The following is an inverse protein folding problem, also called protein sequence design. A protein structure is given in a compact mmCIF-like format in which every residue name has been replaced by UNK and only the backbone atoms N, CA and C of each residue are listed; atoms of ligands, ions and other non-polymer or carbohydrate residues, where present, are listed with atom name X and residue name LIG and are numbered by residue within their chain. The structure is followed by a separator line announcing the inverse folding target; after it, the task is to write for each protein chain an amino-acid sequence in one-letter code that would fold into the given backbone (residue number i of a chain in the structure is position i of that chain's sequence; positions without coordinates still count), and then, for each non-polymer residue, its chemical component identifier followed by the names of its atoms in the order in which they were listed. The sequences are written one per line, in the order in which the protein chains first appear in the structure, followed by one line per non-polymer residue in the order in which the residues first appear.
data_IF_067439935674
#
_entry.id   IF_067439935674
#
_cell.length_a   1.000
_cell.length_b   1.000
_cell.length_c   1.000
_cell.angle_alpha   90.00
_cell.angle_beta   90.00
_cell.angle_gamma   90.00
#
_symmetry.space_group_name_H-M   'P 1'
#
loop_
_entity.id
_entity.type
_entity.pdbx_description
1 polymer ?
#
# COMPACT_ATOMS: atom_id res chain seq x y z
N UNK A 1 -10.45 1.03 22.52
CA UNK A 1 -8.55 1.01 22.98
C UNK A 1 -8.46 2.35 22.14
N UNK A 2 -7.36 3.59 22.80
CA UNK A 2 -6.71 4.73 22.58
C UNK A 2 -5.69 3.74 21.42
N UNK A 3 -5.50 3.96 20.11
CA UNK A 3 -4.09 3.72 19.32
C UNK A 3 -3.21 4.89 19.62
N UNK A 4 -2.51 4.29 19.89
CA UNK A 4 -0.97 5.95 19.55
C UNK A 4 -1.21 6.47 17.82
N UNK A 5 -0.82 7.76 17.69
CA UNK A 5 -1.04 8.10 16.84
C UNK A 5 0.66 8.44 16.63
N UNK A 6 0.84 8.38 15.14
CA UNK A 6 2.19 9.04 14.99
C UNK A 6 2.29 9.59 13.81
N UNK A 7 3.29 10.37 13.68
CA UNK A 7 3.37 11.03 12.65
C UNK A 7 4.28 10.51 11.40
N UNK A 8 4.26 10.31 10.30
CA UNK A 8 5.02 9.56 9.28
C UNK A 8 5.80 10.67 8.41
N UNK A 9 6.41 10.35 7.49
CA UNK A 9 7.19 11.06 6.36
C UNK A 9 7.18 10.06 5.57
N UNK A 10 6.67 10.32 4.41
CA UNK A 10 7.10 9.20 2.93
C UNK A 10 7.17 9.87 1.49
N UNK A 11 7.98 9.05 0.65
CA UNK A 11 7.33 9.11 -0.94
C UNK A 11 6.13 8.73 -1.47
N UNK A 12 5.58 9.68 -2.28
CA UNK A 12 4.15 8.59 -2.83
C UNK A 12 5.22 7.49 -3.62
N UNK A 13 4.87 6.38 -3.92
CA UNK A 13 5.17 6.04 -5.31
C UNK A 13 3.56 5.17 -6.09
N UNK A 14 2.22 5.00 -5.34
CA UNK A 14 1.49 4.90 -5.86
C UNK A 14 0.82 5.99 -5.73
N UNK A 15 -0.19 6.98 -6.16
CA UNK A 15 -0.60 7.66 -5.91
C UNK A 15 -2.13 7.88 -5.40
N UNK A 16 -2.86 9.05 -4.68
CA UNK A 16 -4.18 8.80 -3.70
C UNK A 16 -5.25 8.48 -5.67
N UNK A 17 -5.81 8.08 -5.62
CA UNK A 17 -6.91 8.23 -7.00
C UNK A 17 -6.69 6.60 -7.77
N UNK A 18 -5.46 6.26 -7.42
CA UNK A 18 -5.20 4.67 -8.56
C UNK A 18 -5.68 3.29 -7.50
N UNK A 19 -5.58 3.19 -6.65
CA UNK A 19 -6.06 1.95 -5.67
C UNK A 19 -7.42 2.50 -5.33
N UNK A 20 -8.29 1.88 -5.33
CA UNK A 20 -9.50 2.62 -4.96
C UNK A 20 -11.19 1.06 -4.85
N UNK A 21 -10.65 0.64 -3.73
CA UNK A 21 -11.90 -0.06 -2.99
C UNK A 21 -12.84 0.16 -3.54
N UNK A 22 -13.84 -0.21 -4.04
CA UNK A 22 -15.79 -0.47 -4.14
C UNK A 22 -15.86 -0.57 -3.15
N UNK A 23 -16.84 -0.59 -2.97
CA UNK A 23 -18.19 -0.75 -1.39
C UNK A 23 -17.32 -0.14 -0.01
N UNK A 24 -16.02 -0.20 0.59
CA UNK A 24 -15.90 0.77 1.18
C UNK A 24 -15.15 2.05 1.21
N UNK A 25 -14.62 2.96 -0.41
CA UNK A 25 -14.71 4.16 -0.40
C UNK A 25 -13.45 4.47 0.17
N UNK A 26 -13.12 5.35 -0.36
CA UNK A 26 -11.76 5.92 -0.40
C UNK A 26 -10.88 5.63 -1.41
N UNK A 27 -10.03 6.79 -1.57
CA UNK A 27 -8.50 6.49 -2.23
C UNK A 27 -7.26 6.18 -1.71
N UNK A 28 -6.71 4.90 -1.23
CA UNK A 28 -5.42 4.34 -0.80
C UNK A 28 -4.46 4.77 -2.07
N UNK A 29 -3.16 4.86 -1.02
CA UNK A 29 -2.01 4.70 -1.69
C UNK A 29 -1.00 4.23 -1.08
N UNK A 30 0.40 4.38 -1.53
CA UNK A 30 1.51 3.88 -1.05
C UNK A 30 2.38 4.96 -0.53
N UNK A 31 3.09 5.05 0.51
CA UNK A 31 4.45 5.71 0.86
C UNK A 31 5.42 4.62 1.21
N UNK A 32 6.34 5.58 0.25
CA UNK A 32 7.68 4.68 0.70
C UNK A 32 8.53 5.63 1.70
N UNK A 33 9.36 4.80 2.56
CA UNK A 33 10.74 5.53 3.44
C UNK A 33 10.88 6.04 2.34
N UNK A 34 11.63 7.75 2.93
CA UNK A 34 12.72 8.68 2.45
C UNK A 34 14.09 8.21 2.83
N UNK A 35 14.37 6.99 3.49
CA UNK A 35 15.92 7.14 4.16
C UNK A 35 17.02 6.29 3.69
N UNK A 36 16.80 5.95 2.47
CA UNK A 36 16.78 5.00 1.07
C UNK A 36 16.44 5.81 -0.30
N UNK A 37 17.90 6.70 -0.70
CA UNK A 37 17.49 7.51 -1.53
C UNK A 37 17.95 6.64 -3.34
N UNK A 38 18.41 5.16 -2.87
CA UNK A 38 19.56 4.74 -3.90
C UNK A 38 17.99 3.59 -4.51
N UNK A 39 17.67 2.61 -3.80
CA UNK A 39 16.30 1.85 -4.26
C UNK A 39 15.42 2.07 -2.86
N UNK A 40 14.03 1.16 -3.31
CA UNK A 40 13.32 0.52 -2.69
C UNK A 40 14.22 -0.77 -2.44
N UNK A 41 13.80 -1.42 -0.81
CA UNK A 41 13.93 -2.65 -0.73
C UNK A 41 12.87 -3.19 0.16
N UNK A 42 13.10 -4.19 1.11
CA UNK A 42 11.76 -4.86 2.05
C UNK A 42 11.97 -3.95 3.04
N UNK A 43 10.79 -3.90 3.50
CA UNK A 43 10.10 -2.96 4.41
C UNK A 43 10.14 -1.39 4.35
N UNK A 44 9.96 -1.01 3.26
CA UNK A 44 10.52 0.07 2.66
C UNK A 44 9.14 1.15 2.54
N UNK A 45 8.04 0.62 2.09
CA UNK A 45 6.91 0.94 2.19
C UNK A 45 5.25 0.43 3.03
N UNK A 46 4.40 1.22 3.26
CA UNK A 46 2.86 1.26 3.56
C UNK A 46 2.32 1.68 3.10
N UNK A 47 1.12 0.55 3.25
CA UNK A 47 -0.06 0.65 2.48
C UNK A 47 -0.93 1.95 3.35
N UNK A 48 -1.25 2.82 3.00
CA UNK A 48 -2.07 3.87 3.17
C UNK A 48 -3.85 3.77 2.73
N UNK A 49 -4.47 3.54 3.95
CA UNK A 49 -5.68 3.59 4.30
C UNK A 49 -6.92 4.33 4.16
N UNK A 50 -7.15 4.91 3.28
CA UNK A 50 -8.63 5.60 3.72
C UNK A 50 -9.75 5.12 3.37
N UNK A 51 -10.34 5.81 4.05
CA UNK A 51 -12.06 5.09 4.16
C UNK A 51 -12.79 6.31 3.37
N UNK A 52 -14.39 5.85 3.44
CA UNK A 52 -15.19 6.92 3.21
C UNK A 52 -15.63 7.61 4.67
N UNK A 53 -15.10 8.50 5.00
CA UNK A 53 -15.83 8.91 6.50
C UNK A 53 -14.90 10.17 6.75
N UNK A 54 -15.27 10.70 7.92
CA UNK A 54 -14.66 12.30 8.33
C UNK A 54 -13.31 12.28 8.21
N UNK A 55 -12.47 11.53 8.30
CA UNK A 55 -10.99 11.85 8.48
C UNK A 55 -10.80 11.89 7.06
N UNK A 56 -11.32 10.96 6.25
CA UNK A 56 -10.94 10.79 4.79
C UNK A 56 -11.32 12.06 4.05
N UNK A 57 -12.62 12.79 4.66
CA UNK A 57 -13.28 14.12 3.78
C UNK A 57 -12.02 15.04 4.23
N UNK A 58 -11.55 15.30 5.30
CA UNK A 58 -10.61 16.04 6.03
C UNK A 58 -9.21 16.50 4.95
N UNK A 59 -8.67 14.92 5.18
CA UNK A 59 -7.24 14.82 4.28
C UNK A 59 -8.12 15.18 2.54
N UNK A 60 -9.43 14.93 2.03
CA UNK A 60 -9.02 15.30 0.82
C UNK A 60 -9.29 16.88 0.70
N UNK A 61 -10.06 17.51 1.66
CA UNK A 61 -9.94 19.28 1.74
C UNK A 61 -8.57 20.01 1.93
N UNK A 62 -7.70 19.30 2.75
CA UNK A 62 -5.95 19.11 2.95
C UNK A 62 -5.29 19.49 1.78
N UNK A 63 -5.98 18.85 0.53
CA UNK A 63 -5.50 18.52 -0.71
C UNK A 63 -4.22 17.08 -0.83
N UNK A 64 -5.18 16.47 -0.06
CA UNK A 64 -4.25 14.99 -0.42
C UNK A 64 -4.28 14.20 -2.03
N UNK A 65 -5.53 14.79 -2.62
CA UNK A 65 -5.62 14.00 -4.04
C UNK A 65 -5.34 14.87 -5.25
N UNK A 66 -4.08 15.95 -4.67
CA UNK A 66 -3.27 16.54 -5.40
C UNK A 66 -2.17 16.21 -5.55
N UNK A 67 -1.64 15.42 -4.51
CA UNK A 67 0.12 14.85 -4.74
C UNK A 67 -0.09 13.11 -5.46
N UNK A 68 1.35 13.77 -6.14
CA UNK A 68 1.81 12.52 -7.13
C UNK A 68 2.69 11.77 -7.15
N UNK A 69 3.06 11.06 -7.91
CA UNK A 69 4.42 10.43 -7.75
C UNK A 69 5.53 10.95 -7.48
N UNK A 70 6.42 10.79 -6.52
CA UNK A 70 7.40 11.46 -6.02
C UNK A 70 7.35 12.66 -5.07
N UNK A 71 6.06 12.64 -4.90
CA UNK A 71 5.91 14.19 -3.42
C UNK A 71 6.08 13.31 -2.46
N UNK A 72 7.13 13.80 -1.30
CA UNK A 72 7.41 13.81 -0.05
C UNK A 72 6.11 14.37 0.57
N UNK A 73 5.51 13.76 1.51
CA UNK A 73 4.43 14.00 2.70
C UNK A 73 4.50 13.84 3.97
N UNK A 74 4.37 14.67 4.85
CA UNK A 74 3.73 14.03 6.43
C UNK A 74 2.34 13.68 6.29
N UNK A 75 2.09 12.94 7.34
CA UNK A 75 0.47 12.48 7.38
C UNK A 75 0.77 11.90 8.85
N UNK A 76 -0.21 12.02 9.64
CA UNK A 76 -0.50 11.61 10.82
C UNK A 76 -1.72 10.52 10.94
N UNK A 77 -1.81 9.60 11.80
CA UNK A 77 -2.04 8.19 11.68
C UNK A 77 -1.97 7.30 12.87
N UNK A 78 -2.64 5.97 12.59
CA UNK A 78 -2.31 4.99 13.45
C UNK A 78 -1.78 3.72 12.78
N UNK A 79 -0.96 2.80 13.21
CA UNK A 79 -0.49 1.65 12.31
C UNK A 79 -1.95 0.22 13.03
N UNK A 80 -2.74 -0.27 11.74
CA UNK A 80 -3.54 -1.43 11.98
C UNK A 80 -3.33 -2.39 11.16
N UNK A 81 -3.83 -3.26 11.44
CA UNK A 81 -4.18 -4.91 10.92
C UNK A 81 -5.71 -5.06 10.23
N UNK A 82 -5.41 -5.31 8.73
CA UNK A 82 -6.53 -5.87 7.87
C UNK A 82 -6.99 -7.07 7.85
N UNK A 83 -7.48 -7.99 7.75
CA UNK A 83 -8.49 -8.00 8.58
C UNK A 83 -7.80 -8.04 10.21
N UNK A 84 -8.44 -7.41 11.40
CA UNK A 84 -8.23 -7.61 12.52
C UNK A 84 -7.85 -8.61 13.53
N UNK A 85 -8.52 -9.71 12.78
CA UNK A 85 -9.14 -11.43 13.60
C UNK A 85 -8.26 -12.53 12.41
N UNK A 86 -7.50 -12.19 11.85
CA UNK A 86 -7.02 -13.71 10.58
C UNK A 86 -5.83 -13.52 11.04
N UNK A 87 -5.23 -14.94 10.58
CA UNK A 87 -4.10 -15.14 10.63
C UNK A 87 -2.80 -14.95 9.73
N UNK A 88 -3.72 -14.13 9.06
CA UNK A 88 -3.14 -13.64 7.49
C UNK A 88 -3.89 -12.16 7.56
N UNK A 89 -3.15 -11.70 8.13
CA UNK A 89 -3.51 -9.80 7.94
C UNK A 89 -2.40 -9.10 7.01
N UNK A 90 -2.34 -8.07 6.52
CA UNK A 90 -1.68 -7.10 6.08
C UNK A 90 -1.40 -5.71 7.03
N UNK A 91 -0.17 -5.06 7.34
CA UNK A 91 -0.35 -3.49 8.30
C UNK A 91 -0.65 -2.48 7.03
N UNK A 92 -1.06 -1.54 7.64
CA UNK A 92 -1.81 -0.57 7.08
C UNK A 92 -1.93 0.51 7.75
N UNK A 93 -1.27 1.62 7.60
CA UNK A 93 -1.41 3.03 8.35
C UNK A 93 -2.97 3.70 7.58
N UNK A 94 -3.54 3.62 8.79
CA UNK A 94 -4.72 4.12 8.94
C UNK A 94 -4.53 6.49 8.90
N UNK A 95 -4.63 6.58 8.08
CA UNK A 95 -4.40 8.61 8.68
C UNK A 95 -5.91 9.28 9.55
N UNK A 96 -5.62 10.47 10.53
CA UNK A 96 -6.30 10.96 10.71
C UNK A 96 -6.83 12.39 10.17
N UNK A 97 -8.03 13.02 9.37
CA UNK A 97 -8.14 13.92 9.44
C UNK A 97 -9.20 15.24 10.20
N UNK A 98 -10.03 14.47 10.77
CA UNK A 98 -11.25 14.76 11.21
C UNK A 98 -10.67 15.79 12.66
N UNK A 99 -10.96 16.33 13.21
CA UNK A 99 -10.23 17.15 14.45
C UNK A 99 -9.11 17.22 14.57
N UNK A 100 -8.21 17.17 13.36
CA UNK A 100 -6.95 17.35 13.70
C UNK A 100 -6.73 18.64 14.55
N UNK A 101 -6.03 18.51 15.29
CA UNK A 101 -4.74 19.67 16.01
C UNK A 101 -3.46 19.74 15.59
N UNK A 102 -2.98 20.79 15.08
CA UNK A 102 -1.70 21.13 15.12
C UNK A 102 -0.93 20.49 16.23
N UNK A 103 0.20 20.26 15.46
CA UNK A 103 1.28 19.82 16.36
C UNK A 103 2.83 20.99 16.38
N UNK A 104 3.79 20.44 17.16
CA UNK A 104 5.05 21.22 16.66
C UNK A 104 5.59 21.30 15.22
N UNK A 105 5.20 20.18 14.40
CA UNK A 105 5.89 19.38 13.28
C UNK A 105 4.58 19.67 12.14
N UNK A 106 3.06 19.75 12.58
CA UNK A 106 1.99 19.62 11.51
C UNK A 106 1.19 20.80 11.61
N UNK A 107 0.96 21.63 11.15
CA UNK A 107 0.25 22.60 10.93
C UNK A 107 -1.55 22.29 10.69
N UNK A 108 -1.67 20.67 9.61
CA UNK A 108 -2.49 20.60 9.01
C UNK A 108 -1.88 18.82 8.63
N UNK A 109 -3.66 18.21 8.48
CA UNK A 109 -3.59 16.57 8.67
C UNK A 109 -2.63 16.04 7.88
N UNK A 110 -2.27 17.04 6.75
CA UNK A 110 -1.43 16.51 5.41
C UNK A 110 -0.64 17.65 5.58
N UNK A 111 0.72 17.35 4.45
CA UNK A 111 1.53 18.21 4.36
C UNK A 111 2.22 18.11 3.08
N UNK A 112 2.73 18.75 2.18
CA UNK A 112 3.82 18.71 1.06
C UNK A 112 5.05 18.88 1.77
N UNK A 113 6.24 18.27 1.64
CA UNK A 113 7.36 18.46 1.85
C UNK A 113 8.50 18.82 1.07
N UNK A 114 8.33 17.93 -0.33
CA UNK A 114 9.27 17.79 -1.13
C UNK A 114 8.79 17.00 -2.68
N UNK A 115 9.80 17.03 -3.44
CA UNK A 115 9.36 15.96 -4.40
C UNK A 115 10.56 15.76 -5.37
N UNK A 116 10.53 14.40 -5.27
CA UNK A 116 12.05 13.62 -5.90
C UNK A 116 11.63 12.40 -6.62
N UNK A 117 12.87 12.42 -7.61
CA UNK A 117 12.32 10.97 -8.02
C UNK A 117 12.35 9.46 -7.65
N UNK A 118 11.35 9.18 -7.71
CA UNK A 118 11.08 7.48 -7.26
C UNK A 118 12.24 6.61 -7.47
N UNK A 119 13.06 6.12 -6.54
CA UNK A 119 14.27 4.68 -7.23
C UNK A 119 13.60 3.84 -7.59
N UNK A 120 14.93 3.34 -8.47
CA UNK A 120 14.10 2.03 -9.23
C UNK A 120 13.20 1.28 -8.39
N UNK A 121 12.42 0.09 -9.07
CA UNK A 121 11.10 -0.21 -8.18
C UNK A 121 12.08 -1.89 -8.74
N UNK A 122 12.59 -2.40 -7.31
CA UNK A 122 12.56 -3.63 -6.89
C UNK A 122 11.86 -4.80 -7.68
N UNK A 123 12.56 -5.61 -8.59
CA UNK A 123 12.12 -7.07 -9.21
C UNK A 123 12.58 -8.29 -8.24
N UNK A 124 11.28 -9.08 -7.90
CA UNK A 124 11.22 -9.75 -6.59
C UNK A 124 10.62 -11.35 -7.19
N UNK A 125 10.63 -12.54 -7.26
CA UNK A 125 10.05 -13.68 -7.71
C UNK A 125 8.86 -13.92 -7.38
N UNK A 126 7.66 -14.46 -7.72
CA UNK A 126 6.76 -14.94 -7.17
C UNK A 126 6.44 -16.03 -6.35
N UNK A 127 7.70 -16.59 -6.09
CA UNK A 127 8.13 -17.67 -5.38
C UNK A 127 8.65 -17.30 -3.74
N UNK A 128 8.73 -15.86 -3.74
CA UNK A 128 9.34 -15.31 -2.87
C UNK A 128 7.68 -14.95 -2.30
N UNK A 129 6.79 -15.04 -2.35
CA UNK A 129 5.55 -14.88 -2.06
C UNK A 129 4.22 -16.04 -1.54
N UNK A 130 4.25 -16.90 -2.85
CA UNK A 130 3.50 -18.07 -2.69
C UNK A 130 4.52 -19.43 -3.08
N UNK A 131 4.46 -20.79 -2.60
CA UNK A 131 4.74 -21.68 -2.94
C UNK A 131 3.41 -22.70 -3.56
N UNK A 132 4.01 -23.17 -4.71
CA UNK A 132 2.71 -24.15 -5.01
C UNK A 132 1.55 -23.53 -6.31
N UNK A 133 0.72 -23.95 -6.53
CA UNK A 133 -0.72 -23.58 -7.52
C UNK A 133 -1.59 -23.36 -7.01
N UNK A 134 -2.47 -22.45 -7.36
CA UNK A 134 -3.15 -21.74 -6.95
C UNK A 134 -4.19 -22.95 -6.58
N UNK A 135 -4.80 -22.84 -5.21
CA UNK A 135 -5.76 -23.74 -4.64
C UNK A 135 -5.37 -24.33 -3.52
N UNK A 136 -4.10 -24.89 -3.81
CA UNK A 136 -3.14 -25.93 -2.80
C UNK A 136 -2.15 -24.75 -2.56
N UNK A 137 -1.39 -23.82 -3.08
CA UNK A 137 -0.34 -23.18 -2.63
C UNK A 137 -0.61 -22.57 -1.49
N UNK A 138 0.78 -22.15 -0.96
CA UNK A 138 1.02 -21.81 0.70
C UNK A 138 1.55 -20.11 0.60
N UNK A 139 0.98 -19.17 1.48
CA UNK A 139 1.77 -18.11 1.34
C UNK A 139 3.24 -18.32 2.15
N UNK A 140 4.23 -17.39 1.33
CA UNK A 140 5.88 -17.46 2.56
C UNK A 140 5.71 -16.62 2.91
N UNK A 141 5.22 -16.56 4.17
CA UNK A 141 5.43 -15.30 5.33
C UNK A 141 6.89 -14.73 5.59
N UNK A 142 7.25 -15.82 5.24
CA UNK A 142 9.07 -15.52 5.97
C UNK A 142 9.65 -15.11 5.12
N UNK A 143 9.61 -14.78 3.41
CA UNK A 143 9.93 -14.44 2.31
C UNK A 143 9.36 -12.97 1.66
N UNK A 144 7.84 -13.14 2.29
CA UNK A 144 6.59 -12.61 1.38
C UNK A 144 6.58 -11.02 2.09
N UNK A 145 6.49 -11.40 3.42
CA UNK A 145 6.29 -10.30 4.44
C UNK A 145 6.97 -9.10 4.51
N UNK A 146 8.01 -9.55 4.27
CA UNK A 146 9.63 -8.19 4.13
C UNK A 146 8.83 -7.33 2.45
N UNK A 147 7.95 -7.44 1.85
CA UNK A 147 7.35 -6.85 0.75
C UNK A 147 5.64 -6.22 1.04
N UNK A 148 5.07 -6.63 2.01
CA UNK A 148 3.93 -6.32 2.08
C UNK A 148 4.07 -4.75 1.98
N UNK A 149 2.84 -4.14 1.64
CA UNK A 149 2.52 -3.13 1.27
C UNK A 149 3.94 -2.13 0.86
N UNK A 150 5.14 -2.70 -0.21
CA UNK A 150 5.78 -2.60 -1.03
C UNK A 150 5.64 -2.53 -2.86
N UNK A 151 5.86 -1.84 -3.30
CA UNK A 151 5.37 -1.48 -4.74
C UNK A 151 6.89 -2.46 -5.01
N UNK A 152 6.42 -3.70 -6.02
CA UNK A 152 7.27 -4.56 -6.71
C UNK A 152 7.22 -4.45 -8.17
N UNK A 153 7.99 -5.27 -8.41
CA UNK A 153 7.57 -5.55 -9.85
C UNK A 153 8.55 -7.26 -10.10
N UNK A 154 7.32 -8.01 -10.65
CA UNK A 154 7.09 -9.45 -11.24
C UNK A 154 7.78 -9.30 -12.39
N UNK A 155 8.65 -10.48 -13.05
CA UNK A 155 9.02 -10.98 -13.93
C UNK A 155 8.90 -12.27 -14.56
N UNK A 156 8.57 -12.21 -15.82
CA UNK A 156 8.67 -13.71 -16.52
C UNK A 156 7.28 -14.60 -16.02
N UNK A 157 5.82 -13.86 -15.75
CA UNK A 157 4.95 -14.56 -15.26
C UNK A 157 3.86 -14.72 -16.72
N UNK A 158 3.31 -16.07 -16.77
CA UNK A 158 2.50 -15.88 -17.51
C UNK A 158 1.00 -16.47 -16.68
N UNK A 159 -0.31 -15.35 -17.75
CA UNK A 159 -1.58 -15.42 -17.23
C UNK A 159 -1.91 -16.67 -17.39
N UNK A 160 -2.32 -16.84 -16.61
CA UNK A 160 -2.83 -18.80 -16.69
C UNK A 160 -4.66 -18.86 -16.82
N UNK A 161 -5.25 -17.32 -16.35
CA UNK A 161 -6.56 -17.50 -16.65
C UNK A 161 -7.25 -16.35 -16.86
N UNK A 162 -8.43 -16.63 -17.44
CA UNK A 162 -8.63 -14.70 -18.01
C UNK A 162 -9.12 -14.36 -17.12
N UNK A 163 -9.10 -13.15 -16.77
CA UNK A 163 -9.69 -11.77 -16.10
C UNK A 163 -11.31 -12.79 -15.73
N UNK A 164 -11.62 -12.94 -13.99
CA UNK A 164 -12.95 -12.37 -14.00
C UNK A 164 -13.87 -11.52 -13.50
N UNK A 165 -14.72 -11.71 -14.49
CA UNK A 165 -15.39 -10.68 -14.92
C UNK A 165 -16.66 -10.11 -13.87
N UNK A 166 -16.75 -10.91 -12.63
CA UNK A 166 -16.82 -10.32 -11.04
C UNK A 166 -16.45 -9.64 -10.41
N UNK A 167 -14.92 -9.61 -10.57
CA UNK A 167 -14.51 -8.78 -9.25
C UNK A 167 -12.76 -8.63 -9.93
N UNK A 168 -12.70 -8.15 -11.38
CA UNK A 168 -11.20 -8.32 -11.68
C UNK A 168 -9.83 -8.89 -11.70
N UNK A 169 -10.18 -10.00 -10.57
CA UNK A 169 -9.06 -11.17 -10.42
C UNK A 169 -8.45 -12.05 -11.72
N UNK A 170 -7.48 -12.50 -11.89
CA UNK A 170 -6.82 -13.09 -12.66
C UNK A 170 -5.65 -13.92 -12.21
N UNK A 171 -5.28 -14.79 -12.59
CA UNK A 171 -3.89 -15.96 -12.07
C UNK A 171 -2.70 -15.82 -12.93
N UNK A 172 -1.58 -16.16 -12.70
CA UNK A 172 -0.08 -15.62 -12.92
C UNK A 172 0.73 -16.24 -12.11
N UNK A 173 1.36 -17.53 -13.01
CA UNK A 173 2.25 -18.55 -12.70
C UNK A 173 3.30 -17.93 -13.32
N UNK A 174 5.04 -18.46 -12.74
CA UNK A 174 5.73 -18.10 -13.11
C UNK A 174 6.71 -19.54 -13.75
N UNK A 175 7.79 -19.47 -14.50
CA UNK A 175 8.17 -20.71 -14.46
C UNK A 175 8.69 -22.10 -13.47
N UNK A 176 8.49 -22.25 -12.19
CA UNK A 176 8.49 -22.82 -11.37
C UNK A 176 7.42 -23.39 -10.92
N UNK A 177 6.04 -22.83 -11.28
CA UNK A 177 4.54 -23.12 -11.41
C UNK A 177 4.23 -22.56 -9.95
N UNK A 178 5.04 -21.39 -9.45
CA UNK A 178 4.50 -20.60 -8.28
C UNK A 178 3.46 -19.61 -8.59
N UNK A 179 1.73 -19.72 -8.70
CA UNK A 179 1.33 -19.18 -8.46
C UNK A 179 0.61 -18.22 -7.52
N UNK A 180 0.19 -16.36 -8.60
CA UNK A 180 -0.07 -15.54 -7.71
C UNK A 180 -1.41 -14.75 -8.45
N UNK A 181 -2.54 -15.20 -7.45
CA UNK A 181 -3.36 -14.00 -7.88
C UNK A 181 -3.40 -12.89 -7.74
N UNK A 182 -3.10 -11.71 -8.94
CA UNK A 182 -3.72 -10.29 -8.54
C UNK A 182 -5.33 -9.83 -8.22
N UNK A 183 -5.28 -9.36 -6.51
CA UNK A 183 -6.85 -9.28 -6.46
C UNK A 183 -6.96 -7.60 -7.24
N UNK A 184 -7.52 -7.49 -8.46
CA UNK A 184 -8.04 -5.73 -8.57
C UNK A 184 -8.58 -5.42 -8.19
N UNK A 185 -8.77 -4.48 -7.14
CA UNK A 185 -9.36 -4.25 -5.77
C UNK A 185 -10.40 -3.14 -6.46
N UNK A 186 -11.21 -3.50 -7.72
CA UNK A 186 -12.00 -3.33 -8.03
C UNK A 186 -13.38 -3.47 -7.35
#
# INVERSE_FOLDING_TARGET
GHRDTIEIVGQIIVPPKIIVFTGYGGYNFVLRDTSSETSEGPWSSVFIRTGNNADTLALYNAGLLTYEVGDIIRIRGYVDEFPTNNTVSYTQFVPIGAGFVPTATMSQCVEYIDTKPIPPIPTVSAGDFMEGTFGSGKVRFTTGEQWEGCYVQLTNLIVTAAVNPTNGTFAMVDEYGNEISDMDGS
#
